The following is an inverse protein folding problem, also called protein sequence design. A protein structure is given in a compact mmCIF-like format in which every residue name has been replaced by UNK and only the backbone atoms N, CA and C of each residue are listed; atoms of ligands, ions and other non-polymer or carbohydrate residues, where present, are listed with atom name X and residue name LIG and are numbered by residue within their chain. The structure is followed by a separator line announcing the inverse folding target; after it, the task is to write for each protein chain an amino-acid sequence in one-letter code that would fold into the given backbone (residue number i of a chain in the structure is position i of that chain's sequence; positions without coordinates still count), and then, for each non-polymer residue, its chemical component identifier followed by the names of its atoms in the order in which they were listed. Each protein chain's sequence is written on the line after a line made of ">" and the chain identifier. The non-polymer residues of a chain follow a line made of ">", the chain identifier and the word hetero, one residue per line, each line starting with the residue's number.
data_IF_145979831202
#
_entry.id   IF_145979831202
#
_cell.length_a   1.000
_cell.length_b   1.000
_cell.length_c   1.000
_cell.angle_alpha   90.00
_cell.angle_beta   90.00
_cell.angle_gamma   90.00
#
_symmetry.space_group_name_H-M   'P 1'
#
loop_
_entity.id
_entity.type
_entity.pdbx_description
1 polymer ?
#
# COMPACT_ATOMS: atom_id res chain seq x y z
N UNK A 1 8.21 2.33 27.85
CA UNK A 1 8.24 2.06 26.84
C UNK A 1 6.59 2.54 26.99
N UNK A 2 5.63 2.76 26.12
CA UNK A 2 4.41 2.56 25.60
C UNK A 2 3.53 1.40 25.02
N UNK A 3 3.20 1.10 25.16
CA UNK A 3 3.07 -0.14 23.82
C UNK A 3 2.60 0.39 22.74
N UNK A 4 3.02 -0.06 21.37
CA UNK A 4 2.83 0.30 20.39
C UNK A 4 1.34 -0.10 19.13
N UNK A 5 0.91 -0.16 19.26
CA UNK A 5 -0.08 -0.65 18.17
C UNK A 5 0.31 -0.79 16.68
N UNK A 6 1.02 -2.22 16.25
CA UNK A 6 1.13 -2.44 15.18
C UNK A 6 0.06 -1.83 14.09
N UNK A 7 -0.87 -2.24 13.96
CA UNK A 7 -2.02 -1.80 13.05
C UNK A 7 -2.23 -0.25 12.84
N UNK A 8 -2.22 0.88 13.93
CA UNK A 8 -2.44 2.10 13.87
C UNK A 8 -0.93 2.36 13.38
N UNK A 9 0.37 1.45 13.64
CA UNK A 9 1.51 2.48 13.34
C UNK A 9 1.69 2.60 11.64
N UNK A 10 0.85 1.38 11.13
CA UNK A 10 0.40 1.49 9.73
C UNK A 10 1.69 -0.04 9.38
N UNK A 11 3.06 0.39 9.60
CA UNK A 11 3.83 -0.92 8.56
C UNK A 11 5.00 -0.91 10.21
N UNK A 12 5.33 -2.06 10.18
CA UNK A 12 7.07 -2.43 11.10
C UNK A 12 7.86 -1.47 11.07
N UNK A 13 7.85 -0.20 10.36
CA UNK A 13 9.00 0.86 10.11
C UNK A 13 7.93 1.97 10.60
N UNK A 14 6.75 2.00 10.77
CA UNK A 14 6.01 2.99 11.85
C UNK A 14 6.48 2.67 13.05
N UNK A 15 6.19 1.27 13.64
CA UNK A 15 6.88 1.15 14.75
C UNK A 15 7.64 1.33 15.16
N UNK A 16 8.80 0.70 14.23
CA UNK A 16 10.32 1.39 14.63
C UNK A 16 10.28 2.38 14.82
N UNK A 17 10.13 3.71 13.99
CA UNK A 17 10.13 5.58 14.44
C UNK A 17 9.44 5.79 15.64
N UNK A 18 8.47 5.27 16.10
CA UNK A 18 7.43 5.43 16.87
C UNK A 18 8.10 4.68 18.76
N UNK A 19 8.52 3.49 18.23
CA UNK A 19 9.98 3.14 19.28
C UNK A 19 10.73 4.08 20.02
N UNK A 20 11.71 4.99 18.44
CA UNK A 20 12.59 5.27 18.45
C UNK A 20 12.56 6.92 19.23
N UNK A 21 11.17 7.06 18.66
CA UNK A 21 10.77 8.39 19.03
C UNK A 21 10.39 7.99 20.72
N UNK A 22 10.17 7.03 21.46
CA UNK A 22 10.09 7.29 22.73
C UNK A 22 11.08 6.69 23.58
N UNK A 23 12.13 5.81 22.97
CA UNK A 23 13.63 6.35 23.11
C UNK A 23 14.35 7.85 23.62
N UNK A 24 13.84 8.56 22.69
CA UNK A 24 14.19 10.12 22.44
C UNK A 24 13.49 11.29 23.02
N UNK A 25 13.17 11.11 24.49
CA UNK A 25 11.79 12.42 24.80
C UNK A 25 12.10 13.68 24.19
N UNK A 26 13.31 14.54 24.11
CA UNK A 26 14.01 15.55 23.26
C UNK A 26 12.94 15.42 22.17
N UNK A 27 12.80 14.22 21.03
CA UNK A 27 12.57 14.37 19.80
C UNK A 27 14.11 14.15 18.91
N UNK A 28 13.43 13.35 17.96
CA UNK A 28 14.92 13.34 16.78
C UNK A 28 14.41 14.12 15.10
N UNK A 29 15.22 14.87 14.91
CA UNK A 29 15.24 15.24 13.11
C UNK A 29 15.12 14.05 12.35
N UNK A 30 14.53 14.39 10.79
CA UNK A 30 13.90 13.85 10.10
C UNK A 30 15.63 12.74 9.96
N UNK A 31 16.43 13.46 9.62
CA UNK A 31 17.97 12.69 9.49
C UNK A 31 18.50 11.81 10.01
N UNK A 32 18.17 12.22 11.75
CA UNK A 32 18.38 11.02 12.67
C UNK A 32 17.01 9.73 12.69
N UNK A 33 16.22 10.47 12.34
CA UNK A 33 15.11 8.69 12.22
C UNK A 33 15.97 7.97 11.44
N UNK A 34 15.75 8.76 10.02
CA UNK A 34 16.43 7.49 8.79
C UNK A 34 17.73 6.97 9.29
N UNK A 35 18.79 7.98 9.87
CA UNK A 35 19.87 7.07 10.86
C UNK A 35 19.88 6.16 11.42
N UNK A 36 19.02 6.43 11.92
CA UNK A 36 18.60 5.02 13.01
C UNK A 36 17.56 4.29 13.02
N UNK A 37 16.25 3.94 11.84
CA UNK A 37 15.59 3.40 11.53
C UNK A 37 16.41 3.10 9.80
N UNK A 38 17.02 1.82 10.41
CA UNK A 38 17.39 1.67 8.58
C UNK A 38 16.46 0.62 7.18
N UNK A 39 15.27 0.61 7.85
CA UNK A 39 14.31 0.31 6.77
C UNK A 39 13.35 1.43 6.14
N UNK A 40 13.67 2.32 6.61
CA UNK A 40 12.98 4.08 6.50
C UNK A 40 13.69 4.21 5.32
N UNK A 41 13.67 4.08 4.05
CA UNK A 41 14.24 4.44 2.93
C UNK A 41 14.47 5.98 2.66
N UNK A 42 14.03 6.35 1.37
CA UNK A 42 14.51 8.04 1.03
C UNK A 42 13.48 8.83 2.28
N UNK A 43 13.81 10.22 2.06
CA UNK A 43 13.41 11.16 2.66
C UNK A 43 11.92 11.29 2.34
N UNK A 44 11.55 10.81 1.43
CA UNK A 44 9.98 10.89 1.11
C UNK A 44 9.06 9.36 1.61
N UNK A 45 9.50 8.54 1.48
CA UNK A 45 9.08 7.47 2.45
C UNK A 45 8.89 7.25 3.67
N UNK A 46 10.33 8.35 4.66
CA UNK A 46 9.76 8.63 6.00
C UNK A 46 8.94 9.72 6.26
N UNK A 47 8.87 10.74 5.50
CA UNK A 47 7.48 11.74 5.52
C UNK A 47 6.07 11.25 5.51
N UNK A 48 6.32 10.11 4.47
CA UNK A 48 4.90 9.45 4.30
C UNK A 48 4.73 8.60 5.89
N UNK A 49 5.70 7.88 6.05
CA UNK A 49 5.35 7.06 7.16
C UNK A 49 5.03 8.01 8.73
N UNK A 50 5.60 9.43 8.91
CA UNK A 50 5.28 10.38 10.00
C UNK A 50 3.91 10.36 9.63
N UNK A 51 3.53 10.70 7.94
CA UNK A 51 2.02 11.09 7.95
C UNK A 51 1.27 9.93 8.85
N UNK A 52 1.34 8.87 8.33
CA UNK A 52 0.53 8.19 8.80
C UNK A 52 0.38 8.07 10.50
N UNK A 53 1.88 7.85 10.76
CA UNK A 53 1.83 7.67 12.14
C UNK A 53 1.51 8.96 12.97
N UNK A 54 1.46 10.28 12.86
CA UNK A 54 0.73 11.11 13.12
C UNK A 54 -0.71 11.56 12.85
N UNK A 55 -1.13 10.21 12.26
CA UNK A 55 -2.94 10.30 12.55
C UNK A 55 -3.06 9.82 13.58
N UNK A 56 -2.48 8.75 14.08
CA UNK A 56 -3.31 7.57 15.72
C UNK A 56 -2.11 8.07 17.06
N UNK A 57 -0.95 9.03 16.41
CA UNK A 57 -0.34 9.44 17.65
C UNK A 57 0.22 10.74 17.73
N UNK A 58 0.03 11.32 18.58
CA UNK A 58 0.54 12.56 19.09
C UNK A 58 2.35 12.71 19.12
N UNK A 59 2.63 12.93 17.78
CA UNK A 59 3.44 13.39 16.95
C UNK A 59 4.06 14.69 16.54
N UNK A 60 3.86 15.77 17.29
CA UNK A 60 4.34 17.18 16.67
C UNK A 60 5.56 17.62 16.16
N UNK A 61 6.09 18.31 15.33
CA UNK A 61 7.10 18.54 14.91
C UNK A 61 7.23 20.03 15.44
N UNK A 62 8.46 19.82 16.30
CA UNK A 62 8.36 21.18 16.81
C UNK A 62 9.73 21.55 17.35
N UNK A 63 9.92 22.74 18.05
CA UNK A 63 11.30 23.18 18.38
C UNK A 63 11.70 22.70 20.06
N UNK A 64 12.58 21.87 19.89
CA UNK A 64 13.13 21.88 21.25
C UNK A 64 14.81 22.25 21.27
N UNK A 65 15.23 22.88 22.31
CA UNK A 65 16.66 23.65 22.07
C UNK A 65 17.16 23.51 20.92
N UNK A 66 16.65 24.39 20.48
CA UNK A 66 16.95 25.58 19.42
C UNK A 66 16.82 24.62 17.89
N UNK A 67 16.14 22.93 17.87
CA UNK A 67 16.21 22.52 16.76
C UNK A 67 15.19 21.70 16.63
N UNK A 68 14.47 21.97 15.29
CA UNK A 68 13.10 21.04 15.03
C UNK A 68 13.43 19.49 14.64
N UNK A 69 12.17 19.22 15.78
CA UNK A 69 12.62 17.55 16.20
C UNK A 69 11.27 17.08 15.78
N UNK A 70 10.41 15.75 16.17
CA UNK A 70 9.58 14.97 16.13
C UNK A 70 9.82 14.49 17.26
N UNK A 71 8.44 14.60 18.00
CA UNK A 71 8.49 14.74 19.68
C UNK A 71 7.31 13.63 19.73
N UNK A 72 7.34 12.24 20.82
CA UNK A 72 6.69 11.18 20.53
C UNK A 72 5.73 11.49 22.02
N UNK A 73 4.32 12.30 21.93
CA UNK A 73 3.63 12.81 22.97
C UNK A 73 2.92 11.97 23.70
N UNK A 74 2.35 10.69 22.45
CA UNK A 74 1.25 9.57 23.21
C UNK A 74 0.51 9.23 22.35
N UNK A 75 -0.19 8.46 22.35
CA UNK A 75 -1.49 7.79 21.41
C UNK A 75 -2.76 8.84 21.46
N UNK A 76 -3.25 8.47 20.42
CA UNK A 76 -4.35 9.43 20.62
C UNK A 76 -5.87 8.82 21.04
N UNK A 77 -6.59 9.26 21.94
CA UNK A 77 -7.21 8.46 22.40
C UNK A 77 -8.41 8.50 21.70
N UNK A 78 -8.55 9.43 20.54
CA UNK A 78 -9.89 8.81 20.04
C UNK A 78 -9.96 9.02 18.29
N UNK A 79 -9.37 8.19 17.69
CA UNK A 79 -8.23 8.19 16.45
C UNK A 79 -9.93 7.22 15.64
N UNK A 80 -10.92 7.65 15.66
CA UNK A 80 -11.47 6.81 14.19
C UNK A 80 -11.07 7.33 12.90
N UNK A 81 -11.18 6.52 11.92
CA UNK A 81 -10.89 6.86 10.58
C UNK A 81 -10.76 8.03 10.88
N UNK A 82 -9.92 8.79 9.96
CA UNK A 82 -9.91 10.56 9.69
C UNK A 82 -11.57 10.63 8.69
N UNK A 83 -11.83 11.53 9.11
CA UNK A 83 -13.20 11.96 9.05
C UNK A 83 -14.06 11.74 7.45
N UNK A 84 -12.87 11.30 6.52
CA UNK A 84 -13.21 10.69 5.05
C UNK A 84 -13.90 12.04 4.09
N UNK A 85 -13.39 13.33 4.82
CA UNK A 85 -13.57 14.58 4.32
C UNK A 85 -12.44 14.85 3.82
N UNK A 86 -12.96 14.65 2.06
CA UNK A 86 -12.03 15.32 1.01
C UNK A 86 -12.01 17.05 1.59
N UNK A 87 -11.42 17.82 1.80
CA UNK A 87 -11.24 19.30 1.77
C UNK A 87 -11.28 19.73 0.15
N UNK A 88 -11.45 21.03 -0.34
CA UNK A 88 -11.92 21.96 -0.91
C UNK A 88 -10.73 21.47 -1.94
N UNK A 89 -9.57 22.02 -0.85
CA UNK A 89 -7.82 22.00 -1.79
C UNK A 89 -7.52 20.93 -1.92
N UNK A 90 -7.64 19.76 -1.18
CA UNK A 90 -7.27 18.83 -2.08
C UNK A 90 -8.24 18.24 -2.90
N UNK A 91 -9.51 18.38 -3.30
CA UNK A 91 -10.23 18.16 -4.19
C UNK A 91 -9.74 19.13 -5.74
N UNK A 92 -9.52 20.32 -5.02
CA UNK A 92 -8.61 20.87 -6.39
C UNK A 92 -7.40 20.13 -6.62
N UNK A 93 -6.65 20.15 -6.04
CA UNK A 93 -5.30 19.46 -6.15
C UNK A 93 -5.05 18.26 -7.14
N UNK A 94 -6.22 17.13 -6.44
CA UNK A 94 -6.11 15.92 -7.21
C UNK A 94 -6.85 15.89 -8.68
N UNK A 95 -7.96 16.66 -8.85
CA UNK A 95 -8.41 17.46 -9.85
C UNK A 95 -7.17 17.92 -11.05
N UNK A 96 -6.36 18.64 -10.60
CA UNK A 96 -5.41 19.25 -11.28
C UNK A 96 -4.17 18.46 -12.10
N UNK A 97 -3.70 17.83 -11.06
CA UNK A 97 -3.41 16.94 -11.03
C UNK A 97 -3.78 15.31 -12.30
N UNK A 98 -4.97 15.50 -12.64
CA UNK A 98 -5.61 14.15 -13.10
C UNK A 98 -5.68 14.62 -14.51
N UNK A 99 -5.52 16.35 -15.08
CA UNK A 99 -5.39 16.94 -16.74
C UNK A 99 -6.81 16.59 -17.30
N UNK A 100 -7.94 16.30 -16.42
CA UNK A 100 -9.27 15.92 -16.70
C UNK A 100 -9.20 14.94 -17.53
N UNK A 101 -8.28 14.16 -16.74
CA UNK A 101 -8.07 12.08 -17.24
C UNK A 101 -8.50 11.59 -15.98
N UNK A 102 -9.51 11.18 -16.47
CA UNK A 102 -9.99 9.47 -15.42
C UNK A 102 -8.49 9.06 -15.14
N UNK A 103 -8.04 8.23 -13.99
CA UNK A 103 -6.63 8.13 -13.49
C UNK A 103 -7.27 6.22 -13.55
N UNK A 104 -8.47 5.59 -13.41
CA UNK A 104 -8.91 4.65 -13.46
C UNK A 104 -8.86 4.36 -15.01
N UNK A 105 -9.77 4.57 -15.57
CA UNK A 105 -10.33 4.38 -17.17
C UNK A 105 -9.17 4.56 -18.11
N UNK A 106 -9.01 6.00 -18.41
CA UNK A 106 -8.12 7.03 -18.92
C UNK A 106 -8.67 7.93 -19.91
N UNK A 107 -9.97 7.54 -19.96
CA UNK A 107 -11.25 8.49 -20.49
C UNK A 107 -10.82 9.98 -20.26
N UNK A 108 -11.37 11.06 -21.02
CA UNK A 108 -11.16 12.57 -20.86
C UNK A 108 -12.40 13.25 -20.72
N UNK A 109 -12.27 14.13 -20.29
CA UNK A 109 -13.51 15.71 -19.83
C UNK A 109 -14.06 15.62 -21.25
N UNK A 110 -12.67 15.88 -22.07
CA UNK A 110 -13.09 16.66 -23.41
C UNK A 110 -13.37 15.67 -24.70
N UNK A 111 -12.71 14.74 -24.73
CA UNK A 111 -12.90 13.89 -26.00
C UNK A 111 -14.51 13.05 -25.68
N UNK A 112 -14.59 12.14 -24.56
CA UNK A 112 -15.48 11.18 -23.97
C UNK A 112 -16.71 11.92 -22.92
N UNK A 113 -16.58 13.40 -22.73
CA UNK A 113 -17.84 14.25 -22.05
C UNK A 113 -17.91 13.51 -20.98
N UNK A 114 -17.02 13.03 -19.99
CA UNK A 114 -17.29 12.51 -18.48
C UNK A 114 -17.08 13.46 -17.34
N UNK A 115 -17.54 12.85 -16.07
CA UNK A 115 -17.31 14.06 -15.24
C UNK A 115 -16.37 13.47 -14.04
N UNK A 116 -15.69 13.43 -13.79
CA UNK A 116 -14.36 13.54 -12.62
C UNK A 116 -14.84 13.77 -10.70
N UNK A 117 -14.55 13.24 -10.23
CA UNK A 117 -14.50 13.04 -8.59
C UNK A 117 -13.38 12.33 -8.32
N UNK A 118 -13.39 12.96 -6.99
CA UNK A 118 -12.18 12.97 -6.21
C UNK A 118 -13.00 11.26 -5.50
N UNK A 119 -12.23 10.11 -5.36
CA UNK A 119 -12.35 9.09 -4.78
C UNK A 119 -11.03 8.18 -4.15
N UNK A 120 -11.02 7.65 -2.74
CA UNK A 120 -10.21 7.50 -2.40
C UNK A 120 -9.56 6.14 -2.87
N UNK A 121 -8.78 5.84 -3.20
CA UNK A 121 -8.13 4.59 -4.16
C UNK A 121 -8.27 3.24 -3.25
N UNK A 122 -7.56 3.28 -1.85
CA UNK A 122 -8.44 2.30 -0.57
C UNK A 122 -9.34 2.60 0.00
N UNK A 123 -10.36 2.53 0.13
CA UNK A 123 -11.80 2.38 0.88
C UNK A 123 -11.33 3.20 2.17
N UNK A 124 -12.20 3.93 3.00
CA UNK A 124 -12.19 3.76 4.00
C UNK A 124 -12.56 2.82 5.21
N UNK A 125 -13.56 2.04 4.93
CA UNK A 125 -13.96 0.88 5.35
C UNK A 125 -12.54 -0.18 5.69
N UNK A 126 -11.55 -0.05 4.64
CA UNK A 126 -10.37 -0.90 4.76
C UNK A 126 -9.15 0.01 5.30
N UNK A 127 -9.49 1.22 6.17
CA UNK A 127 -8.36 1.68 6.64
C UNK A 127 -8.01 3.41 5.47
N UNK A 128 -7.60 2.92 4.72
CA UNK A 128 -7.92 3.91 3.46
C UNK A 128 -7.88 5.27 4.02
N UNK A 129 -6.75 6.19 4.25
CA UNK A 129 -6.87 7.64 4.62
C UNK A 129 -7.39 8.43 3.49
N UNK A 130 -7.57 9.50 3.68
CA UNK A 130 -8.26 11.50 3.29
C UNK A 130 -6.37 11.97 3.22
N UNK A 131 -5.80 11.27 2.34
CA UNK A 131 -4.80 11.41 1.97
C UNK A 131 -4.38 11.71 0.76
N UNK A 132 -3.17 12.76 0.08
CA UNK A 132 -3.44 12.88 -1.51
C UNK A 132 -3.31 11.61 -2.22
N UNK A 133 -2.01 10.94 -1.44
CA UNK A 133 -1.18 9.70 -2.15
C UNK A 133 -2.29 8.63 -2.18
N UNK A 134 -3.34 8.51 -1.52
CA UNK A 134 -5.05 7.66 -1.86
C UNK A 134 -5.76 8.27 -2.42
N UNK A 135 -5.96 9.67 -2.75
CA UNK A 135 -6.99 9.81 -3.60
C UNK A 135 -6.36 10.26 -4.96
N UNK A 136 -7.70 10.09 -5.87
CA UNK A 136 -7.56 9.95 -6.95
C UNK A 136 -8.53 10.22 -8.00
N UNK A 137 -8.84 10.94 -9.03
CA UNK A 137 -9.67 11.79 -10.08
C UNK A 137 -10.36 10.25 -10.96
N UNK A 138 -11.49 9.91 -10.59
CA UNK A 138 -12.25 8.87 -11.57
C UNK A 138 -13.24 9.71 -12.42
N UNK A 139 -13.99 8.81 -13.28
CA UNK A 139 -15.12 9.40 -13.58
C UNK A 139 -16.13 8.33 -13.07
N UNK A 140 -16.94 8.74 -13.20
CA UNK A 140 -18.30 8.32 -12.26
C UNK A 140 -18.71 7.00 -12.13
N UNK A 141 -18.22 6.55 -13.82
CA UNK A 141 -19.16 5.02 -14.16
C UNK A 141 -17.34 4.25 -13.60
N UNK A 142 -16.36 4.57 -13.19
CA UNK A 142 -15.16 3.84 -12.70
C UNK A 142 -15.44 3.97 -11.01
N UNK A 143 -15.87 4.82 -10.78
CA UNK A 143 -16.41 4.64 -9.42
C UNK A 143 -17.74 4.37 -9.06
N UNK A 144 -18.54 4.27 -9.59
CA UNK A 144 -19.75 3.01 -9.49
C UNK A 144 -19.26 1.35 -9.62
N UNK A 145 -18.27 1.30 -10.76
CA UNK A 145 -17.82 -0.16 -10.79
C UNK A 145 -16.91 -0.92 -9.58
N UNK A 146 -16.18 0.07 -9.13
CA UNK A 146 -15.29 0.51 -7.58
C UNK A 146 -16.17 -0.45 -6.34
N UNK A 147 -17.36 0.61 -6.40
CA UNK A 147 -17.99 0.43 -5.49
C UNK A 147 -18.78 -1.44 -5.00
N UNK A 148 -19.48 -1.16 -6.69
CA UNK A 148 -20.00 -2.60 -6.39
C UNK A 148 -18.77 -3.91 -6.64
N UNK A 149 -17.77 -3.68 -7.43
CA UNK A 149 -16.37 -4.89 -7.03
C UNK A 149 -16.14 -5.22 -5.80
N UNK A 150 -16.00 -3.59 -4.49
CA UNK A 150 -15.78 -3.94 -3.27
C UNK A 150 -16.52 -4.64 -2.29
N UNK A 151 -17.89 -4.32 -3.38
CA UNK A 151 -19.01 -4.99 -2.64
C UNK A 151 -19.53 -6.50 -2.57
N UNK A 152 -18.56 -6.80 -3.83
CA UNK A 152 -18.93 -8.10 -3.93
C UNK A 152 -18.04 -8.94 -2.64
N UNK A 153 -17.00 -8.51 -2.08
CA UNK A 153 -16.41 -9.31 -1.24
C UNK A 153 -16.64 -9.43 0.09
N UNK A 154 -16.29 -10.20 0.85
CA UNK A 154 -16.78 -10.63 2.16
C UNK A 154 -16.22 -9.91 2.88
N UNK A 155 -16.76 -9.01 3.59
CA UNK A 155 -16.45 -8.12 4.88
C UNK A 155 -15.13 -8.55 5.59
N UNK A 156 -15.05 -10.18 6.16
CA UNK A 156 -14.60 -10.55 7.02
C UNK A 156 -13.64 -10.98 6.75
N UNK A 157 -13.27 -11.74 5.29
CA UNK A 157 -11.97 -11.77 4.47
C UNK A 157 -11.51 -10.53 4.08
N UNK A 158 -12.22 -9.77 3.42
CA UNK A 158 -11.28 -8.33 4.11
C UNK A 158 -10.35 -7.61 4.98
N UNK A 159 -11.67 -7.75 6.23
CA UNK A 159 -10.32 -7.30 7.02
C UNK A 159 -9.40 -7.77 7.45
N UNK A 160 -9.59 -8.77 7.69
CA UNK A 160 -8.11 -10.01 7.34
C UNK A 160 -7.59 -9.83 6.80
N UNK A 161 -7.37 -9.13 5.50
CA UNK A 161 -6.69 -9.41 4.25
C UNK A 161 -6.12 -8.16 4.64
N UNK A 162 -6.77 -6.88 4.81
CA UNK A 162 -6.14 -5.44 5.14
C UNK A 162 -5.06 -5.30 6.15
N UNK A 163 -5.33 -6.18 7.03
CA UNK A 163 -4.52 -6.35 8.33
C UNK A 163 -2.90 -7.17 8.17
N UNK A 164 -2.90 -7.70 7.20
CA UNK A 164 -1.68 -8.70 6.61
C UNK A 164 -0.61 -7.62 6.41
N UNK A 165 0.46 -7.50 7.03
CA UNK A 165 1.98 -6.51 6.77
C UNK A 165 2.35 -7.19 5.29
N UNK A 166 2.23 -8.20 5.71
CA UNK A 166 3.67 -8.90 4.10
C UNK A 166 2.50 -8.28 2.92
N UNK A 167 3.25 -7.65 1.92
CA UNK A 167 2.65 -7.06 0.66
C UNK A 167 2.10 -8.62 -0.01
N UNK A 168 3.55 -9.46 -0.16
CA UNK A 168 3.01 -10.49 -0.68
C UNK A 168 2.13 -11.17 -0.48
N UNK A 169 2.00 -11.39 0.62
CA UNK A 169 0.87 -12.32 1.41
C UNK A 169 -0.46 -11.93 1.37
N UNK A 170 -0.60 -10.57 1.19
CA UNK A 170 -1.97 -9.87 0.43
C UNK A 170 -2.19 -10.10 -0.60
N UNK A 171 -1.10 -9.46 -1.67
CA UNK A 171 -1.06 -10.57 -2.92
C UNK A 171 -1.84 -11.11 -3.28
N UNK A 172 -0.90 -12.51 -2.73
CA UNK A 172 -1.29 -13.75 -2.72
C UNK A 172 -2.38 -14.33 -2.22
N UNK A 173 -3.41 -13.86 -0.82
CA UNK A 173 -4.07 -14.33 -0.29
C UNK A 173 -5.70 -13.43 -1.00
N UNK A 174 -4.98 -11.98 -1.59
CA UNK A 174 -6.27 -11.76 -2.65
C UNK A 174 -6.23 -12.57 -3.72
N UNK A 175 -5.38 -12.88 -4.67
CA UNK A 175 -5.95 -13.72 -5.36
C UNK A 175 -6.28 -15.06 -5.67
N UNK A 176 -5.51 -15.82 -4.26
CA UNK A 176 -6.36 -16.81 -3.78
C UNK A 176 -8.11 -17.05 -3.64
N UNK A 177 -8.36 -15.46 -2.95
CA UNK A 177 -9.69 -15.34 -2.83
C UNK A 177 -10.99 -15.45 -4.59
N UNK A 178 -10.13 -14.68 -5.21
CA UNK A 178 -10.06 -15.22 -7.06
C UNK A 178 -9.89 -15.97 -7.70
N UNK A 179 -9.62 -17.57 -6.76
CA UNK A 179 -8.44 -18.74 -7.67
C UNK A 179 -9.36 -19.12 -8.98
N UNK A 180 -8.90 -19.50 -9.72
CA UNK A 180 -9.34 -19.22 -11.04
C UNK A 180 -9.69 -18.26 -11.70
N UNK A 181 -9.97 -17.57 -11.53
CA UNK A 181 -10.79 -15.99 -12.61
C UNK A 181 -9.39 -14.81 -12.42
N UNK A 182 -9.81 -13.96 -13.34
CA UNK A 182 -8.81 -12.74 -13.97
C UNK A 182 -9.35 -11.96 -12.91
N UNK A 183 -8.59 -11.31 -12.89
CA UNK A 183 -8.68 -10.28 -11.65
C UNK A 183 -7.57 -9.06 -12.07
N UNK A 184 -8.52 -7.87 -12.71
CA UNK A 184 -7.60 -7.01 -12.72
C UNK A 184 -6.46 -5.96 -12.20
N UNK A 185 -5.24 -5.41 -12.94
CA UNK A 185 -4.27 -4.99 -12.19
C UNK A 185 -4.32 -3.73 -11.08
N UNK A 186 -5.39 -3.31 -11.30
CA UNK A 186 -5.62 -2.01 -10.64
C UNK A 186 -5.81 -2.37 -9.22
N UNK A 187 -6.80 -3.52 -8.81
CA UNK A 187 -7.20 -4.05 -8.05
C UNK A 187 -6.36 -4.54 -6.89
N UNK A 188 -5.32 -5.15 -7.83
CA UNK A 188 -3.76 -5.88 -6.87
C UNK A 188 -3.33 -5.03 -6.58
N UNK A 189 -3.31 -3.76 -7.48
CA UNK A 189 -2.63 -2.26 -6.76
C UNK A 189 -2.88 -1.33 -5.34
N UNK A 190 -4.42 -1.77 -5.53
CA UNK A 190 -5.13 -0.75 -4.17
C UNK A 190 -4.72 -2.00 -3.29
N UNK A 191 -5.24 -3.50 -3.61
CA UNK A 191 -4.73 -4.28 -1.92
C UNK A 191 -3.31 -4.51 -2.05
N UNK A 192 -2.29 -4.12 -2.86
CA UNK A 192 -0.63 -3.52 -2.22
C UNK A 192 -0.34 -2.80 -1.26
N UNK A 193 -1.07 -1.68 -2.09
CA UNK A 193 -1.37 -0.06 -1.36
C UNK A 193 -1.79 0.21 -0.10
N UNK A 194 -3.03 -0.62 0.33
CA UNK A 194 -4.34 -0.39 1.41
C UNK A 194 -3.16 0.22 2.87
N UNK A 195 -2.14 -0.62 3.34
CA UNK A 195 -1.33 -0.26 4.49
C UNK A 195 -0.23 0.75 4.03
N UNK A 196 0.98 0.44 3.15
CA UNK A 196 1.91 1.21 2.53
C UNK A 196 1.71 1.32 1.05
N UNK A 197 1.83 2.26 0.69
CA UNK A 197 2.11 2.29 -1.18
C UNK A 197 3.19 1.51 -1.18
N UNK A 198 3.41 0.61 -2.19
CA UNK A 198 4.31 -0.25 -3.18
C UNK A 198 4.81 0.10 -3.97
N UNK A 199 5.62 1.44 -4.74
CA UNK A 199 5.33 1.67 -6.13
C UNK A 199 5.83 0.76 -6.73
N UNK A 200 6.77 -0.38 -6.49
CA UNK A 200 6.92 -2.18 -7.03
C UNK A 200 5.84 -2.68 -6.74
N UNK A 201 4.86 -2.56 -6.68
CA UNK A 201 3.42 -3.80 -6.18
C UNK A 201 3.74 -4.86 -7.74
N UNK A 202 3.93 -4.75 -8.93
CA UNK A 202 4.22 -5.70 -10.14
C UNK A 202 5.21 -6.21 -9.45
N UNK A 203 6.70 -6.24 -8.66
CA UNK A 203 7.62 -6.95 -8.84
C UNK A 203 7.21 -7.48 -7.59
N UNK A 204 6.60 -7.20 -6.22
CA UNK A 204 5.76 -8.34 -5.42
C UNK A 204 5.04 -9.06 -5.83
N UNK A 205 4.37 -9.13 -6.99
CA UNK A 205 3.56 -9.75 -7.70
C UNK A 205 4.41 -11.32 -8.17
N UNK A 206 5.50 -10.41 -8.69
CA UNK A 206 6.08 -11.63 -9.73
C UNK A 206 6.89 -12.21 -8.77
N UNK A 207 7.65 -11.67 -7.67
CA UNK A 207 8.24 -12.56 -6.71
C UNK A 207 7.31 -13.82 -5.74
N UNK A 208 6.28 -13.58 -6.27
CA UNK A 208 5.42 -14.85 -5.79
C UNK A 208 5.14 -16.05 -6.53
N UNK A 209 5.74 -15.83 -7.94
CA UNK A 209 5.95 -16.98 -9.08
C UNK A 209 7.77 -17.98 -8.73
N UNK A 210 8.15 -16.77 -7.92
CA UNK A 210 9.79 -17.31 -7.24
C UNK A 210 9.91 -18.85 -7.19
N UNK A 211 10.80 -20.27 -7.20
CA UNK A 211 10.70 -21.43 -7.16
C UNK A 211 10.84 -21.83 -5.74
N UNK A 212 11.14 -20.41 -4.70
CA UNK A 212 11.22 -20.98 -3.50
C UNK A 212 9.80 -20.23 -2.81
N UNK A 213 8.87 -19.89 -3.76
CA UNK A 213 7.71 -19.59 -3.53
C UNK A 213 6.39 -20.19 -3.86
N UNK A 214 6.96 -20.74 -5.46
CA UNK A 214 6.15 -21.79 -6.43
C UNK A 214 4.63 -21.25 -6.40
N UNK A 215 4.14 -20.47 -6.73
CA UNK A 215 2.69 -19.87 -7.19
C UNK A 215 2.87 -19.99 -8.47
N UNK A 216 1.73 -20.28 -9.16
CA UNK A 216 1.41 -20.24 -10.67
C UNK A 216 0.54 -19.02 -11.19
N UNK A 217 0.69 -18.34 -11.49
CA UNK A 217 -0.12 -16.96 -11.72
C UNK A 217 0.09 -16.40 -13.33
N UNK A 218 -0.97 -16.65 -13.89
CA UNK A 218 -0.86 -16.41 -15.39
C UNK A 218 -1.06 -14.60 -15.86
N UNK A 219 -0.35 -14.22 -16.58
CA UNK A 219 -0.82 -12.64 -16.65
C UNK A 219 -1.32 -12.95 -18.05
N UNK A 220 -2.42 -12.05 -18.30
CA UNK A 220 -3.10 -11.59 -19.61
C UNK A 220 -3.33 -10.24 -19.64
N UNK A 221 -2.99 -9.82 -20.83
CA UNK A 221 -3.68 -8.47 -21.58
C UNK A 221 -4.78 -8.08 -22.03
N UNK A 222 -5.92 -7.21 -21.96
CA UNK A 222 -7.30 -7.08 -22.87
C UNK A 222 -7.06 -5.29 -23.20
N UNK A 223 -7.31 -5.43 -24.47
CA UNK A 223 -7.92 -3.53 -24.71
C UNK A 223 -8.87 -3.30 -24.26
N UNK A 224 -9.50 -2.42 -23.06
CA UNK A 224 -10.98 -2.04 -23.06
C UNK A 224 -11.67 -1.36 -24.04
N UNK A 225 -13.01 -1.32 -23.69
CA UNK A 225 -13.53 -0.96 -24.83
C UNK A 225 -13.35 0.91 -25.23
N UNK A 226 -12.88 1.50 -24.26
CA UNK A 226 -12.04 2.55 -24.45
C UNK A 226 -10.37 3.07 -25.03
N UNK A 227 -10.21 1.76 -25.45
CA UNK A 227 -8.80 1.58 -26.05
C UNK A 227 -7.63 1.31 -25.24
N UNK A 228 -7.74 1.69 -23.59
CA UNK A 228 -7.16 1.35 -22.64
C UNK A 228 -6.04 -0.10 -22.69
N UNK A 229 -4.96 -0.28 -22.38
CA UNK A 229 -4.51 -1.83 -22.53
C UNK A 229 -4.56 -1.95 -20.86
N UNK A 230 -4.88 -3.34 -20.64
CA UNK A 230 -5.19 -3.38 -19.15
C UNK A 230 -4.11 -4.78 -19.21
N UNK A 231 -3.34 -4.94 -17.61
CA UNK A 231 -3.28 -6.13 -17.62
C UNK A 231 -4.07 -6.80 -16.47
N UNK A 232 -4.21 -7.89 -16.51
CA UNK A 232 -4.88 -8.96 -15.80
C UNK A 232 -4.52 -10.00 -15.32
N UNK A 233 -4.52 -11.05 -13.80
CA UNK A 233 -3.43 -12.01 -13.25
C UNK A 233 -4.54 -13.25 -13.32
N UNK A 234 -4.65 -14.28 -13.21
CA UNK A 234 -5.28 -15.58 -12.99
C UNK A 234 -4.51 -16.46 -12.01
N UNK A 235 -4.71 -16.47 -10.59
CA UNK A 235 -3.59 -17.81 -10.06
C UNK A 235 -4.53 -18.67 -10.21
N UNK A 236 -3.62 -19.94 -10.86
CA UNK A 236 -3.66 -21.01 -11.12
C UNK A 236 -2.84 -21.99 -9.78
N UNK A 237 -2.43 -22.14 -9.52
CA UNK A 237 -1.79 -23.02 -8.06
C UNK A 237 -1.21 -22.19 -7.14
N UNK A 238 -1.90 -22.38 -6.02
CA UNK A 238 -1.70 -21.92 -4.62
C UNK A 238 -0.83 -23.23 -3.90
N UNK A 239 0.12 -22.04 -3.50
CA UNK A 239 0.82 -22.78 -2.52
C UNK A 239 0.92 -21.91 -1.30
N UNK A 240 0.69 -22.76 -0.14
CA UNK A 240 1.09 -21.74 1.29
C UNK A 240 2.41 -21.17 1.55
N UNK A 241 2.38 -19.58 2.12
CA UNK A 241 3.59 -19.08 1.60
C UNK A 241 4.19 -19.63 3.09
N UNK A 242 5.74 -19.85 2.85
CA UNK A 242 6.52 -20.53 3.76
C UNK A 242 6.27 -19.00 5.20
N UNK A 243 6.41 -19.42 6.58
CA UNK A 243 6.27 -18.13 7.22
C UNK A 243 8.01 -17.05 7.60
N UNK A 244 8.79 -17.43 6.85
CA UNK A 244 10.10 -16.98 6.35
C UNK A 244 10.03 -16.17 4.91
N UNK A 245 9.08 -16.75 4.25
CA UNK A 245 9.19 -16.07 2.62
C UNK A 245 9.06 -14.87 2.22
N UNK A 246 9.42 -13.56 3.33
CA UNK A 246 10.04 -12.65 2.56
C UNK A 246 10.98 -12.48 2.51
N UNK A 247 12.29 -13.42 3.76
CA UNK A 247 13.77 -14.16 3.72
C UNK A 247 14.16 -14.68 2.64
N UNK A 248 13.05 -15.88 2.26
CA UNK A 248 13.39 -16.72 1.14
C UNK A 248 13.21 -16.08 -0.75
N UNK A 249 12.04 -15.09 -0.42
CA UNK A 249 12.54 -14.01 -2.00
C UNK A 249 13.50 -13.36 -2.17
N UNK A 250 14.15 -12.42 -0.63
CA UNK A 250 14.91 -11.83 -0.56
C UNK A 250 16.52 -12.57 -0.90
N UNK A 251 16.53 -13.12 -0.04
CA UNK A 251 18.06 -14.47 -0.66
C UNK A 251 18.20 -14.61 -1.82
N UNK A 252 16.75 -15.08 -2.52
CA UNK A 252 16.38 -15.38 -3.96
C UNK A 252 17.04 -14.33 -4.79
N UNK A 253 16.59 -13.16 -4.61
CA UNK A 253 17.17 -12.01 -5.30
C UNK A 253 18.95 -11.57 -5.40
N UNK A 254 19.17 -11.84 -4.39
CA UNK A 254 21.08 -11.88 -3.82
C UNK A 254 21.70 -13.21 -5.12
N UNK A 255 22.30 -12.76 -6.69
CA UNK A 255 22.91 -13.74 -7.29
C UNK A 255 23.46 -14.97 -6.34
N UNK A 256 24.10 -14.78 -5.50
CA UNK A 256 25.31 -15.67 -4.93
C UNK A 256 24.31 -16.73 -4.04
N UNK A 257 23.53 -15.93 -3.80
CA UNK A 257 22.68 -16.90 -2.56
C UNK A 257 21.62 -18.07 -3.51
N UNK A 258 21.10 -17.49 -4.63
CA UNK A 258 20.37 -17.90 -5.72
C UNK A 258 20.48 -18.80 -6.33
N UNK A 259 22.09 -18.81 -6.68
CA UNK A 259 23.32 -20.41 -6.80
C UNK A 259 23.15 -21.44 -6.21
N UNK A 260 23.72 -21.20 -4.26
CA UNK A 260 23.62 -22.45 -3.73
C UNK A 260 21.81 -22.76 -3.66
N UNK A 261 21.00 -21.58 -3.93
CA UNK A 261 19.46 -22.13 -3.46
C UNK A 261 19.11 -22.87 -4.43
N UNK A 262 19.36 -22.58 -6.07
CA UNK A 262 19.18 -23.75 -6.92
C UNK A 262 19.56 -24.95 -7.02
N UNK A 263 20.85 -25.18 -6.46
CA UNK A 263 21.67 -26.66 -6.27
C UNK A 263 21.09 -27.27 -4.97
N UNK A 264 20.07 -26.27 -3.94
CA UNK A 264 19.62 -27.57 -2.95
C UNK A 264 18.48 -27.94 -3.08
N UNK A 265 17.78 -27.05 -4.34
CA UNK A 265 16.34 -27.40 -4.66
C UNK A 265 16.14 -28.45 -6.05
N UNK A 266 16.98 -28.69 -6.87
CA UNK A 266 17.36 -29.64 -7.59
C UNK A 266 16.81 -28.86 -9.32
N UNK A 267 17.25 -27.67 -9.11
CA UNK A 267 16.32 -26.29 -9.89
C UNK A 267 17.71 -26.09 -10.60
N UNK A 268 17.73 -26.54 -12.28
CA UNK A 268 18.73 -25.83 -13.15
C UNK A 268 18.46 -24.53 -12.94
#
# INVERSE_FOLDING_TARGET
>A
MKTIDPAKAGSTAGVEILKLLQMYPNGLNAGEIRASVGTVGDQEQLMRRLRHVRKYYHVPYEKVDDRWVYVFRGEKQNVTTDSGIITGKQRARILNLAKGRCQMCGRTVDEDSIKLQVDHRVPQTWGGLTVDENLWAICVQCNHGKRDFFASFNPREMAELVKIESVHERIARFLKMHKDEWVDSHYIEDIANVRERQDDWQKRLRELRYPVVGMDIETGRYKTPEGFIRSRYKLTKWVDLPPNHQKLIRDWDDKKKRLLIKQQLGLA
#
